data_IF_160279343807
#
_entry.id   IF_160279343807
#
_cell.length_a   1.000
_cell.length_b   1.000
_cell.length_c   1.000
_cell.angle_alpha   90.00
_cell.angle_beta   90.00
_cell.angle_gamma   90.00
#
_symmetry.space_group_name_H-M   'P 1'
#
loop_
_entity.id
_entity.type
_entity.pdbx_description
1 polymer ?
#
# COMPACT_ATOMS: atom_id res chain seq x y z
N UNK A 1 96.95 3.90 -27.35
CA UNK A 1 96.08 3.27 -26.33
C UNK A 1 94.96 2.45 -26.77
N UNK A 2 94.54 2.05 -25.37
CA UNK A 2 94.37 0.56 -25.58
C UNK A 2 92.55 -0.01 -26.27
N UNK A 3 92.44 -1.08 -26.70
CA UNK A 3 91.84 -1.87 -27.87
C UNK A 3 90.47 -2.30 -27.43
N UNK A 4 89.98 -2.75 -28.57
CA UNK A 4 88.44 -2.67 -28.48
C UNK A 4 87.26 -3.39 -27.75
N UNK A 5 86.44 -2.63 -27.03
CA UNK A 5 85.24 -3.41 -26.56
C UNK A 5 84.33 -4.52 -27.38
N UNK A 6 84.48 -5.69 -26.79
CA UNK A 6 83.75 -6.74 -27.35
C UNK A 6 82.03 -6.88 -26.71
N UNK A 7 81.12 -7.57 -27.71
CA UNK A 7 79.93 -7.44 -27.27
C UNK A 7 80.09 -8.89 -25.93
N UNK A 8 78.40 -8.64 -25.59
CA UNK A 8 78.67 -9.59 -24.45
C UNK A 8 77.05 -10.78 -25.44
N UNK A 9 76.96 -11.39 -25.09
CA UNK A 9 75.91 -12.33 -25.73
C UNK A 9 75.12 -12.95 -24.28
N UNK A 10 74.00 -13.92 -24.95
CA UNK A 10 72.68 -13.83 -24.43
C UNK A 10 72.28 -14.23 -22.92
N UNK A 11 71.33 -13.65 -22.47
CA UNK A 11 70.29 -14.36 -21.05
C UNK A 11 69.23 -14.36 -21.56
N UNK A 12 69.19 -16.14 -21.66
CA UNK A 12 68.25 -17.00 -21.43
C UNK A 12 66.71 -16.58 -20.96
N UNK A 13 66.10 -16.90 -21.49
CA UNK A 13 64.28 -17.39 -21.09
C UNK A 13 64.18 -17.63 -19.25
N UNK A 14 62.96 -17.24 -19.07
CA UNK A 14 61.95 -17.35 -18.39
C UNK A 14 60.69 -17.00 -18.65
N UNK A 15 60.07 -18.44 -18.21
CA UNK A 15 58.64 -18.95 -18.97
C UNK A 15 58.28 -18.41 -17.87
N UNK A 16 57.13 -17.22 -17.47
CA UNK A 16 55.39 -16.98 -17.00
C UNK A 16 54.69 -16.96 -17.64
N UNK A 17 53.39 -18.04 -17.83
CA UNK A 17 53.04 -17.86 -17.71
C UNK A 17 51.27 -16.54 -17.64
N UNK A 18 50.53 -16.81 -18.58
CA UNK A 18 49.71 -15.35 -18.01
C UNK A 18 48.69 -15.87 -17.50
N UNK A 19 48.09 -14.84 -16.51
CA UNK A 19 47.58 -15.27 -15.21
C UNK A 19 45.86 -15.31 -15.85
N UNK A 20 45.16 -16.64 -15.40
CA UNK A 20 44.24 -16.77 -15.31
C UNK A 20 43.20 -15.51 -15.53
N UNK A 21 42.19 -14.92 -16.23
CA UNK A 21 41.69 -14.70 -16.09
C UNK A 21 40.30 -14.92 -15.18
N UNK A 22 39.84 -13.58 -14.49
CA UNK A 22 38.54 -13.89 -13.49
C UNK A 22 37.63 -14.79 -13.87
N UNK A 23 36.51 -15.21 -12.98
CA UNK A 23 35.44 -15.65 -13.83
C UNK A 23 34.36 -14.57 -14.11
N UNK A 24 34.03 -14.89 -15.05
CA UNK A 24 33.05 -14.16 -15.68
C UNK A 24 31.79 -13.27 -15.15
N UNK A 25 31.68 -12.07 -14.91
CA UNK A 25 30.61 -11.58 -14.82
C UNK A 25 29.32 -11.98 -13.96
N UNK A 26 28.37 -11.85 -13.31
CA UNK A 26 27.18 -12.11 -13.11
C UNK A 26 25.81 -11.71 -13.83
N UNK A 27 25.73 -12.21 -14.79
CA UNK A 27 24.88 -11.84 -15.29
C UNK A 27 24.11 -13.05 -16.31
N UNK A 28 23.41 -14.06 -15.84
CA UNK A 28 22.82 -14.92 -16.17
C UNK A 28 21.78 -15.74 -15.38
N UNK A 29 21.60 -14.65 -14.41
CA UNK A 29 20.77 -15.66 -13.19
C UNK A 29 18.97 -15.59 -13.81
N UNK A 30 18.34 -16.68 -13.78
CA UNK A 30 16.94 -16.74 -14.35
C UNK A 30 16.35 -16.90 -12.93
N UNK A 31 17.11 -16.48 -11.83
CA UNK A 31 16.59 -16.83 -10.56
C UNK A 31 15.13 -15.49 -10.06
N UNK A 32 14.20 -15.75 -9.54
CA UNK A 32 13.14 -14.78 -9.45
C UNK A 32 13.94 -13.33 -8.32
N UNK A 33 13.58 -12.00 -8.96
CA UNK A 33 13.36 -10.81 -8.16
C UNK A 33 13.13 -10.71 -7.19
N UNK A 34 13.13 -10.43 -5.60
CA UNK A 34 12.60 -10.04 -4.58
C UNK A 34 12.73 -8.40 -4.29
N UNK A 35 11.57 -7.50 -4.25
CA UNK A 35 11.75 -5.68 -4.20
C UNK A 35 11.23 -5.89 -2.76
N UNK A 36 12.10 -5.41 -2.09
CA UNK A 36 11.68 -4.97 -0.47
C UNK A 36 11.65 -3.48 -0.55
N UNK A 37 10.09 -2.71 0.51
CA UNK A 37 9.79 -1.77 0.37
C UNK A 37 10.09 -1.04 2.41
N UNK A 38 10.84 -1.09 2.74
CA UNK A 38 11.03 -0.61 4.27
C UNK A 38 9.57 0.42 4.88
N UNK A 39 9.40 0.02 5.84
CA UNK A 39 8.49 0.82 6.43
C UNK A 39 8.57 2.27 6.70
N UNK A 40 9.97 3.33 6.91
CA UNK A 40 10.18 4.29 6.71
C UNK A 40 12.12 4.75 6.90
N UNK A 41 12.10 5.58 6.41
CA UNK A 41 13.88 6.03 6.20
C UNK A 41 14.33 6.95 7.16
N UNK A 42 15.21 7.21 7.90
CA UNK A 42 16.31 5.95 7.59
C UNK A 42 16.59 4.85 8.88
N UNK A 43 17.51 3.65 8.33
CA UNK A 43 17.45 2.51 9.15
C UNK A 43 18.18 1.86 10.65
N UNK A 44 18.17 0.65 10.36
CA UNK A 44 19.17 -0.33 10.58
C UNK A 44 18.91 -1.37 9.44
N UNK A 45 20.11 -2.01 9.53
CA UNK A 45 20.92 -2.21 7.94
C UNK A 45 20.70 -3.82 8.26
N UNK A 46 19.70 -4.53 8.38
CA UNK A 46 18.97 -5.49 7.94
C UNK A 46 18.37 -5.93 7.20
N UNK A 47 18.40 -5.99 6.07
CA UNK A 47 17.15 -7.12 5.28
C UNK A 47 16.98 -8.23 6.24
N UNK A 48 15.16 -8.40 5.89
CA UNK A 48 14.80 -9.73 6.74
C UNK A 48 15.33 -10.77 6.89
N UNK A 49 15.98 -11.10 7.53
CA UNK A 49 16.48 -13.05 7.04
C UNK A 49 16.21 -13.51 6.57
N UNK A 50 14.59 -13.67 6.27
CA UNK A 50 14.02 -14.41 5.36
C UNK A 50 14.35 -13.87 3.81
N UNK A 51 15.07 -12.91 3.56
CA UNK A 51 15.52 -12.70 2.05
C UNK A 51 16.94 -12.88 2.18
N UNK A 52 17.35 -13.04 2.61
CA UNK A 52 18.67 -13.51 2.74
C UNK A 52 19.16 -14.79 2.01
N UNK A 53 18.10 -15.43 1.24
CA UNK A 53 18.10 -17.06 0.39
C UNK A 53 18.31 -16.49 -1.00
N UNK A 54 17.49 -15.51 -1.11
CA UNK A 54 16.85 -14.74 -2.22
C UNK A 54 17.63 -13.56 -3.03
N UNK A 55 17.66 -13.25 -4.38
CA UNK A 55 18.08 -12.23 -4.72
C UNK A 55 17.00 -11.40 -4.62
N UNK A 56 18.01 -10.23 -3.69
CA UNK A 56 16.90 -9.37 -3.44
C UNK A 56 17.46 -7.93 -3.63
N UNK A 57 16.33 -6.83 -3.95
CA UNK A 57 17.01 -5.38 -4.53
C UNK A 57 15.37 -4.26 -3.15
N UNK A 58 16.53 -3.78 -2.62
CA UNK A 58 15.84 -3.04 -1.64
C UNK A 58 15.46 -1.58 -2.39
N UNK A 59 14.16 -0.99 -2.24
CA UNK A 59 14.17 0.61 -2.99
C UNK A 59 13.65 1.23 -1.09
N UNK A 60 14.93 2.18 -1.16
CA UNK A 60 14.31 2.92 -0.37
C UNK A 60 13.74 3.97 -0.97
N UNK A 61 12.34 4.79 -0.17
CA UNK A 61 11.67 6.07 -0.87
C UNK A 61 11.48 6.96 0.20
N UNK A 62 10.97 7.98 -0.40
CA UNK A 62 11.15 9.31 0.44
C UNK A 62 9.58 9.57 0.49
N UNK A 63 9.36 8.61 1.41
CA UNK A 63 7.63 8.68 2.53
C UNK A 63 8.40 9.05 4.32
N UNK A 64 7.88 10.32 4.59
CA UNK A 64 8.00 10.67 5.84
C UNK A 64 7.30 11.62 6.88
N UNK A 65 6.70 11.42 7.61
CA UNK A 65 5.95 12.28 8.61
C UNK A 65 7.44 13.37 9.17
N UNK A 66 8.53 12.99 9.70
CA UNK A 66 9.30 14.00 10.11
C UNK A 66 9.42 15.17 8.68
N UNK A 67 9.67 16.63 9.40
CA UNK A 67 10.31 17.39 8.55
C UNK A 67 11.37 17.42 7.93
N UNK A 68 11.49 17.92 6.87
CA UNK A 68 12.52 18.22 5.99
C UNK A 68 13.05 19.24 6.76
N UNK A 69 14.41 19.50 6.91
CA UNK A 69 15.25 20.27 7.84
C UNK A 69 14.78 21.73 6.61
N UNK A 70 14.58 22.79 7.45
CA UNK A 70 13.89 23.60 6.28
C UNK A 70 15.25 24.47 6.10
N UNK A 71 16.18 24.43 6.39
CA UNK A 71 17.79 25.03 6.12
C UNK A 71 18.24 24.48 4.74
N UNK A 72 17.19 23.55 4.38
CA UNK A 72 18.02 22.69 3.08
C UNK A 72 16.77 22.96 2.11
N UNK A 73 17.26 24.07 1.33
CA UNK A 73 16.21 24.69 0.03
C UNK A 73 16.30 23.67 -0.86
N UNK A 74 17.10 22.71 -1.00
CA UNK A 74 17.26 21.62 -2.22
C UNK A 74 16.93 20.52 -1.76
N UNK A 75 16.08 20.13 -0.57
CA UNK A 75 15.82 18.70 -0.52
C UNK A 75 14.40 18.54 -0.96
N UNK A 76 14.39 17.90 -1.86
CA UNK A 76 13.19 17.09 -2.14
C UNK A 76 12.45 16.60 -0.89
N UNK A 77 11.36 16.89 -1.37
CA UNK A 77 10.22 16.84 -0.05
C UNK A 77 9.47 15.19 0.46
N UNK A 78 9.80 15.25 1.38
CA UNK A 78 9.52 13.35 1.76
C UNK A 78 7.59 13.47 2.40
N UNK A 79 7.20 13.82 1.22
CA UNK A 79 5.29 14.13 1.03
C UNK A 79 5.23 13.37 -0.42
N UNK A 80 3.67 13.12 0.00
CA UNK A 80 3.12 12.77 -1.54
C UNK A 80 3.60 13.95 -2.64
N UNK A 81 3.98 13.94 -3.86
CA UNK A 81 4.26 12.32 -4.66
C UNK A 81 5.27 12.00 -5.24
N UNK A 82 6.43 12.18 -4.34
CA UNK A 82 7.77 11.73 -3.96
C UNK A 82 7.88 10.36 -3.93
N UNK A 83 7.36 9.77 -3.01
CA UNK A 83 8.03 8.30 -2.88
C UNK A 83 7.17 7.91 -4.37
N UNK A 84 6.05 7.84 -4.37
CA UNK A 84 5.85 7.40 -6.10
C UNK A 84 6.70 7.32 -7.26
N UNK A 85 7.31 8.51 -7.54
CA UNK A 85 8.26 8.76 -8.36
C UNK A 85 9.37 7.98 -7.58
N UNK A 86 9.68 7.88 -6.71
CA UNK A 86 11.24 7.23 -6.13
C UNK A 86 10.94 5.65 -6.53
N UNK A 87 9.40 4.99 -6.22
CA UNK A 87 9.51 3.57 -6.36
C UNK A 87 9.45 3.33 -7.81
N UNK A 88 8.62 4.12 -8.33
CA UNK A 88 8.62 4.26 -10.17
C UNK A 88 9.85 4.04 -11.57
N UNK A 89 10.50 4.95 -10.55
CA UNK A 89 11.97 5.31 -11.19
C UNK A 89 12.76 4.03 -10.86
N UNK A 90 13.34 3.48 -9.70
CA UNK A 90 13.66 2.12 -8.76
C UNK A 90 13.15 1.04 -10.15
N UNK A 91 12.22 1.51 -10.35
CA UNK A 91 11.60 -0.18 -11.11
C UNK A 91 11.42 0.10 -12.71
N UNK A 92 12.27 1.39 -13.02
CA UNK A 92 12.15 1.49 -14.97
C UNK A 92 13.65 0.77 -14.61
N UNK A 93 14.16 1.80 -13.66
CA UNK A 93 16.17 1.08 -13.43
C UNK A 93 16.31 -0.14 -13.67
N UNK A 94 15.55 -0.76 -12.76
CA UNK A 94 15.37 -2.54 -13.12
C UNK A 94 15.36 -2.88 -13.69
N UNK A 95 13.95 -2.83 -14.47
CA UNK A 95 13.82 -3.56 -15.24
C UNK A 95 14.43 -3.93 -16.64
N UNK A 96 15.53 -2.04 -16.66
CA UNK A 96 16.55 -1.61 -17.76
C UNK A 96 17.36 -2.47 -17.34
N UNK A 97 18.53 -2.54 -16.19
CA UNK A 97 19.34 -3.09 -15.61
C UNK A 97 19.23 -4.69 -15.77
N UNK A 98 18.30 -5.40 -15.31
CA UNK A 98 18.50 -6.97 -15.13
C UNK A 98 17.25 -7.88 -15.64
N UNK A 99 16.67 -7.05 -16.82
CA UNK A 99 16.02 -7.81 -17.92
C UNK A 99 17.07 -9.00 -18.29
N UNK A 100 16.69 -10.04 -18.35
CA UNK A 100 17.44 -11.71 -18.78
C UNK A 100 17.31 -11.50 -20.48
N UNK A 101 18.15 -12.09 -20.77
CA UNK A 101 18.41 -12.20 -22.43
C UNK A 101 17.14 -13.04 -22.68
N UNK A 102 16.28 -12.42 -23.87
CA UNK A 102 15.27 -13.46 -24.74
C UNK A 102 15.74 -14.96 -25.28
N UNK A 103 14.89 -15.76 -24.82
CA UNK A 103 13.86 -16.14 -24.26
C UNK A 103 14.14 -16.46 -22.94
N UNK A 104 14.89 -16.32 -22.23
CA UNK A 104 14.33 -16.45 -20.32
C UNK A 104 13.45 -15.29 -19.83
N UNK A 105 12.65 -15.82 -18.85
CA UNK A 105 12.05 -14.98 -18.16
C UNK A 105 12.36 -15.07 -17.00
N UNK A 106 11.89 -13.79 -15.67
CA UNK A 106 12.34 -13.74 -15.14
C UNK A 106 11.06 -13.02 -13.64
N UNK A 107 10.47 -13.77 -13.31
CA UNK A 107 9.16 -12.99 -11.96
C UNK A 107 9.73 -12.15 -11.06
N UNK A 108 9.46 -10.97 -10.85
CA UNK A 108 9.55 -9.87 -9.59
C UNK A 108 8.57 -9.99 -8.67
N UNK A 109 8.64 -10.34 -7.31
CA UNK A 109 7.94 -10.62 -6.49
C UNK A 109 8.15 -9.46 -5.60
N UNK A 110 6.91 -8.53 -5.48
CA UNK A 110 7.80 -7.46 -4.30
C UNK A 110 6.55 -7.78 -2.77
N UNK A 111 7.59 -7.07 -1.60
CA UNK A 111 7.19 -7.67 -0.38
C UNK A 111 7.15 -5.81 0.17
N UNK A 112 6.30 -5.71 0.87
CA UNK A 112 6.25 -4.42 1.73
C UNK A 112 5.25 -4.56 2.97
N UNK A 113 5.78 -3.20 4.18
CA UNK A 113 4.87 -3.30 5.31
C UNK A 113 4.21 -1.88 5.25
N UNK A 114 3.40 -1.74 5.77
CA UNK A 114 2.71 -0.19 6.57
C UNK A 114 3.06 1.02 4.92
N UNK A 115 3.46 1.62 5.25
CA UNK A 115 3.36 2.87 3.94
C UNK A 115 3.77 2.37 2.51
N UNK A 116 4.91 1.38 2.83
CA UNK A 116 5.02 0.95 1.49
C UNK A 116 4.41 0.05 1.18
N UNK A 117 3.24 -0.87 1.43
CA UNK A 117 2.43 -1.87 0.84
C UNK A 117 1.27 -1.07 0.01
N UNK A 118 0.69 0.41 0.66
CA UNK A 118 0.52 1.26 -0.57
C UNK A 118 1.12 1.06 -2.05
N UNK A 119 2.62 1.57 -1.80
CA UNK A 119 3.17 1.46 -3.44
C UNK A 119 3.10 0.24 -3.31
N UNK A 120 4.08 -1.00 -3.41
CA UNK A 120 3.68 -1.64 -3.71
C UNK A 120 2.57 -2.43 -4.00
N UNK A 121 1.76 -2.43 -3.64
CA UNK A 121 -0.17 -2.35 -4.07
C UNK A 121 -0.21 -1.61 -5.23
N UNK A 122 0.08 -0.35 -5.80
CA UNK A 122 0.07 0.49 -6.91
C UNK A 122 1.10 -0.19 -7.79
N UNK A 123 1.99 -0.10 -7.41
CA UNK A 123 3.08 -0.89 -8.68
C UNK A 123 2.63 -2.25 -8.78
N UNK A 124 2.21 -3.15 -8.16
CA UNK A 124 2.20 -4.65 -8.18
C UNK A 124 0.66 -4.20 -9.88
N UNK A 125 -0.14 -3.35 -9.45
CA UNK A 125 -1.64 -3.50 -10.17
C UNK A 125 -1.29 -2.93 -12.01
N UNK A 126 -0.16 -1.93 -11.61
CA UNK A 126 -0.20 -1.49 -13.09
C UNK A 126 1.24 -2.14 -14.04
N UNK A 127 2.28 -2.98 -13.11
CA UNK A 127 3.31 -3.52 -14.00
C UNK A 127 3.08 -4.94 -13.52
N UNK A 128 2.20 -5.65 -13.47
CA UNK A 128 1.36 -6.84 -13.17
C UNK A 128 1.31 -7.42 -15.12
N UNK A 129 2.08 -7.38 -15.81
CA UNK A 129 2.12 -8.01 -17.01
C UNK A 129 2.53 -9.35 -17.80
N UNK A 130 1.76 -10.30 -17.63
CA UNK A 130 2.16 -11.86 -17.86
C UNK A 130 3.23 -11.89 -19.60
N UNK A 131 2.51 -11.00 -19.89
CA UNK A 131 3.43 -11.74 -21.59
C UNK A 131 4.57 -10.74 -21.12
N UNK A 132 5.38 -10.03 -20.58
CA UNK A 132 6.20 -9.40 -20.68
C UNK A 132 7.75 -10.63 -19.52
N UNK A 133 8.53 -10.52 -20.23
CA UNK A 133 9.32 -11.85 -19.83
C UNK A 133 9.93 -11.18 -18.10
N UNK A 134 10.11 -9.65 -17.78
CA UNK A 134 10.33 -9.50 -16.69
C UNK A 134 9.64 -8.15 -16.01
N UNK A 135 8.70 -8.79 -15.22
CA UNK A 135 7.81 -8.08 -14.64
C UNK A 135 7.52 -8.44 -13.67
N UNK A 136 6.17 -7.34 -12.73
CA UNK A 136 5.59 -7.84 -11.38
C UNK A 136 4.86 -9.33 -11.46
N UNK A 137 4.64 -10.94 -11.06
CA UNK A 137 3.87 -11.53 -10.76
C UNK A 137 3.31 -11.67 -9.48
N UNK A 138 3.94 -11.72 -8.41
CA UNK A 138 3.51 -11.13 -7.14
C UNK A 138 3.23 -10.52 -6.11
N UNK A 139 2.71 -9.99 -4.93
CA UNK A 139 2.59 -9.04 -3.56
C UNK A 139 2.27 -9.88 -2.37
N UNK A 140 3.60 -9.60 -1.53
CA UNK A 140 3.16 -9.71 -0.52
C UNK A 140 2.97 -8.66 0.45
N UNK A 141 2.09 -8.51 1.01
CA UNK A 141 2.46 -6.88 1.87
C UNK A 141 1.78 -7.11 3.20
N UNK A 142 1.96 -6.82 4.10
CA UNK A 142 1.98 -6.59 6.02
C UNK A 142 1.34 -5.46 6.56
N UNK A 143 0.54 -5.51 7.09
CA UNK A 143 -0.44 -4.22 7.40
C UNK A 143 -0.16 -3.31 6.72
N UNK A 144 -0.30 -3.04 5.51
CA UNK A 144 -0.48 -2.07 4.56
C UNK A 144 -1.81 -0.84 4.70
N UNK A 145 -1.69 0.04 4.34
CA UNK A 145 -2.51 0.75 4.18
C UNK A 145 -3.42 0.72 2.33
N UNK A 146 -4.27 0.86 1.95
CA UNK A 146 -4.63 0.54 1.10
C UNK A 146 -5.86 1.65 0.59
N UNK A 147 -6.32 2.41 1.07
CA UNK A 147 -7.54 3.48 1.33
C UNK A 147 -6.98 4.25 2.34
N UNK A 148 -6.77 5.60 2.07
CA UNK A 148 -6.15 6.75 2.60
C UNK A 148 -7.47 7.78 2.95
N UNK A 149 -8.80 7.19 2.24
CA UNK A 149 -9.57 8.27 2.28
C UNK A 149 -10.60 7.90 3.05
N UNK A 150 -10.11 6.32 4.05
CA UNK A 150 -10.82 5.81 5.07
C UNK A 150 -10.48 7.07 6.53
N UNK A 151 -9.26 7.43 6.58
CA UNK A 151 -9.10 8.17 7.90
C UNK A 151 -9.68 9.61 7.59
N UNK A 152 -10.66 10.30 6.60
CA UNK A 152 -10.93 11.30 6.56
C UNK A 152 -12.56 11.41 7.12
N UNK A 153 -13.15 12.24 7.87
CA UNK A 153 -14.15 12.12 9.01
C UNK A 153 -15.57 12.09 8.26
N UNK A 154 -16.09 12.21 6.77
CA UNK A 154 -16.98 12.27 6.38
C UNK A 154 -16.88 10.88 5.90
N UNK A 155 -15.84 9.85 5.79
CA UNK A 155 -15.89 8.58 5.69
C UNK A 155 -16.94 7.38 5.97
N UNK A 156 -17.45 6.79 5.59
CA UNK A 156 -18.72 6.08 6.49
C UNK A 156 -18.30 4.96 7.19
N UNK A 157 -16.97 4.50 6.65
CA UNK A 157 -16.39 4.20 8.41
C UNK A 157 -16.61 4.49 9.89
N UNK A 158 -16.68 6.07 10.10
CA UNK A 158 -16.85 6.64 11.28
C UNK A 158 -18.12 7.15 11.04
N UNK A 159 -18.69 6.86 10.26
CA UNK A 159 -21.00 7.33 10.49
C UNK A 159 -21.42 5.98 11.30
N UNK A 160 -21.57 6.62 12.48
CA UNK A 160 -22.56 5.43 13.21
C UNK A 160 -23.80 5.60 12.47
N UNK A 161 -23.98 3.54 12.22
CA UNK A 161 -25.06 3.33 11.70
C UNK A 161 -26.19 4.02 12.53
N UNK A 162 -27.41 4.57 11.62
CA UNK A 162 -28.65 4.92 12.45
C UNK A 162 -29.38 3.84 12.52
N UNK A 163 -29.53 3.37 13.92
CA UNK A 163 -29.84 2.04 14.48
C UNK A 163 -31.98 2.39 13.95
N UNK A 164 -31.76 1.35 13.57
CA UNK A 164 -33.20 0.55 13.21
C UNK A 164 -33.95 0.83 14.04
N UNK A 165 -34.69 1.59 14.08
CA UNK A 165 -35.44 1.84 15.48
C UNK A 165 -36.51 1.23 15.05
N UNK A 166 -36.43 -0.79 14.84
CA UNK A 166 -37.80 -1.74 14.94
C UNK A 166 -37.91 -1.23 16.30
N UNK A 167 -39.17 -0.23 17.02
CA UNK A 167 -40.25 -0.29 17.53
C UNK A 167 -40.32 -1.62 18.30
N UNK A 168 -39.89 -2.09 18.75
CA UNK A 168 -41.08 -3.00 19.82
C UNK A 168 -40.71 -2.69 21.43
N UNK A 169 -41.85 -2.52 21.40
CA UNK A 169 -42.25 -2.32 23.24
C UNK A 169 -41.71 -3.35 23.70
N UNK A 170 -41.03 -3.52 24.64
CA UNK A 170 -40.37 -4.40 25.87
C UNK A 170 -40.03 -3.32 26.77
N UNK A 171 -40.47 -2.84 27.49
CA UNK A 171 -40.39 -1.98 29.22
C UNK A 171 -39.64 -3.20 29.57
N UNK A 172 -38.29 -2.34 30.02
CA UNK A 172 -38.12 -2.36 31.52
C UNK A 172 -36.64 -1.15 31.34
N UNK A 173 -36.52 -0.35 32.23
CA UNK A 173 -35.66 0.47 32.58
C UNK A 173 -34.04 -0.37 32.81
N UNK A 174 -33.08 -0.38 32.20
CA UNK A 174 -31.92 -0.77 32.97
C UNK A 174 -31.13 0.42 32.88
N UNK A 175 -31.01 0.51 34.04
CA UNK A 175 -30.30 1.22 34.48
C UNK A 175 -28.94 1.64 33.78
N UNK A 176 -28.60 3.08 33.01
CA UNK A 176 -27.47 3.34 32.76
C UNK A 176 -26.27 3.67 33.97
N UNK A 177 -25.41 2.38 34.13
CA UNK A 177 -23.98 2.76 34.66
C UNK A 177 -23.33 3.50 34.09
N UNK A 178 -23.48 4.72 33.66
CA UNK A 178 -22.65 5.78 33.53
C UNK A 178 -21.74 5.80 34.54
N UNK A 179 -20.37 5.20 34.46
CA UNK A 179 -19.41 4.69 35.29
C UNK A 179 -18.39 3.38 34.90
N UNK A 180 -17.19 3.63 34.82
CA UNK A 180 -16.58 2.87 34.29
C UNK A 180 -15.69 3.81 33.24
N UNK A 181 -14.66 4.31 34.28
CA UNK A 181 -13.56 4.24 35.16
C UNK A 181 -12.46 3.43 34.06
N UNK A 182 -11.47 4.38 33.40
CA UNK A 182 -9.82 4.06 33.63
C UNK A 182 -10.08 3.16 33.63
N UNK A 183 -10.20 1.69 32.52
CA UNK A 183 -9.38 0.55 32.47
C UNK A 183 -7.71 1.05 31.55
N UNK A 184 -6.79 0.90 32.43
CA UNK A 184 -5.37 0.85 32.08
C UNK A 184 -5.33 0.66 30.43
N UNK A 185 -4.87 1.21 29.87
CA UNK A 185 -4.26 1.24 28.38
C UNK A 185 -3.18 0.68 28.07
N UNK A 186 -2.84 0.27 29.02
CA UNK A 186 -1.29 -0.78 28.84
C UNK A 186 -0.94 -1.80 28.06
N UNK A 187 -2.27 -2.41 27.58
CA UNK A 187 -2.47 -3.33 26.71
C UNK A 187 -3.06 -3.14 25.24
N UNK A 188 -3.17 -2.16 24.83
CA UNK A 188 -4.03 -1.76 23.67
C UNK A 188 -2.96 -2.03 22.32
N UNK A 189 -2.86 -3.57 21.76
CA UNK A 189 -2.14 -4.08 20.92
C UNK A 189 -2.05 -2.89 19.74
N UNK A 190 -0.43 -3.10 19.52
CA UNK A 190 0.48 -2.18 18.63
C UNK A 190 -0.02 -2.03 17.59
N UNK A 191 -0.66 -2.43 16.41
CA UNK A 191 -1.29 -1.96 15.60
C UNK A 191 -2.48 -0.78 15.70
N UNK A 192 -3.08 -0.77 16.74
CA UNK A 192 -4.14 0.14 17.28
C UNK A 192 -3.57 1.35 17.05
N UNK A 193 -2.68 1.70 17.66
CA UNK A 193 -1.35 2.45 18.09
C UNK A 193 -0.66 3.18 16.54
N UNK A 194 -0.33 2.33 15.82
CA UNK A 194 0.27 2.28 14.87
C UNK A 194 -0.71 3.03 13.77
N UNK A 195 -2.12 2.64 13.74
CA UNK A 195 -3.38 3.04 12.79
C UNK A 195 -3.75 5.03 13.38
N UNK A 196 -3.67 4.95 15.15
CA UNK A 196 -3.98 6.56 15.21
C UNK A 196 -2.44 7.39 15.00
N UNK A 197 -1.20 6.95 15.15
CA UNK A 197 -0.41 7.52 14.93
C UNK A 197 -0.43 7.69 13.50
N UNK A 198 -0.26 7.06 12.12
CA UNK A 198 -0.48 7.32 10.98
C UNK A 198 -1.76 8.52 10.81
N UNK A 199 -3.09 8.49 11.63
CA UNK A 199 -4.04 9.52 11.31
C UNK A 199 -3.38 10.58 11.67
N UNK A 200 -2.68 10.89 12.87
CA UNK A 200 -1.98 12.33 13.68
C UNK A 200 -1.22 12.63 11.90
N UNK A 201 -0.52 11.81 11.46
CA UNK A 201 1.12 11.90 10.51
C UNK A 201 0.37 12.71 9.30
N UNK A 202 -1.29 12.37 8.80
CA UNK A 202 -1.34 12.51 7.58
C UNK A 202 -0.82 13.65 7.00
N UNK A 203 -1.20 14.84 7.32
CA UNK A 203 -1.09 16.07 6.66
C UNK A 203 0.36 16.20 6.83
N UNK A 204 1.34 15.75 7.00
CA UNK A 204 2.53 15.93 7.12
C UNK A 204 2.84 14.62 6.09
N UNK A 205 2.48 13.43 5.77
CA UNK A 205 2.65 12.68 4.39
C UNK A 205 2.00 12.88 2.88
N UNK A 206 1.15 13.88 3.53
CA UNK A 206 0.16 14.48 2.41
C UNK A 206 0.04 15.95 2.20
N UNK A 207 0.41 16.85 1.08
CA UNK A 207 0.32 18.62 1.13
C UNK A 207 -1.25 18.94 1.21
N UNK A 208 -2.45 17.78 0.41
CA UNK A 208 -3.27 18.58 0.37
C UNK A 208 -4.32 16.72 0.52
N UNK A 209 -5.55 17.22 0.95
CA UNK A 209 -6.63 16.18 1.23
C UNK A 209 -6.98 15.59 0.38
N UNK A 210 -6.85 16.51 -1.63
CA UNK A 210 -6.97 15.74 -2.57
C UNK A 210 -6.37 14.23 -2.80
N UNK A 211 -4.70 14.69 -2.20
CA UNK A 211 -3.97 13.34 -2.29
C UNK A 211 -4.09 11.82 -1.81
N UNK A 212 -5.17 11.65 -1.08
CA UNK A 212 -5.60 10.89 -0.24
C UNK A 212 -6.61 9.79 -1.19
N UNK A 213 -7.07 10.80 -2.01
CA UNK A 213 -7.93 10.13 -3.71
C UNK A 213 -6.93 9.98 -4.64
N UNK A 214 -5.47 9.61 -5.04
CA UNK A 214 -5.29 9.24 -5.12
C UNK A 214 -4.87 7.59 -5.90
N UNK A 215 -5.12 7.30 -7.11
CA UNK A 215 -5.44 5.92 -7.28
C UNK A 215 -4.04 5.09 -6.62
N UNK A 216 -3.05 5.73 -6.84
CA UNK A 216 -1.73 5.56 -6.11
C UNK A 216 -0.93 5.35 -4.99
N UNK A 217 -2.43 6.45 -4.09
CA UNK A 217 -1.83 6.21 -2.59
C UNK A 217 -2.89 5.40 -2.02
N UNK A 218 -3.62 5.35 -2.81
CA UNK A 218 -5.14 4.85 -2.11
C UNK A 218 -5.44 3.53 -2.96
N UNK A 219 -4.17 2.61 -3.56
CA UNK A 219 -4.85 1.16 -4.37
C UNK A 219 -6.27 0.44 -4.35
N UNK A 220 -7.21 0.77 -3.31
CA UNK A 220 -8.13 0.28 -3.39
C UNK A 220 -9.54 1.01 -4.42
N UNK A 221 -8.64 2.29 -4.63
CA UNK A 221 -9.82 3.09 -5.76
C UNK A 221 -9.30 2.89 -7.44
N UNK A 222 -8.17 1.79 -7.61
CA UNK A 222 -8.37 0.85 -8.83
C UNK A 222 -9.62 0.51 -9.43
N UNK A 223 -10.31 0.27 -8.00
CA UNK A 223 -11.39 -0.97 -8.09
C UNK A 223 -12.75 -0.17 -8.02
N UNK A 224 -12.77 1.36 -7.30
CA UNK A 224 -13.77 2.01 -7.20
C UNK A 224 -13.70 3.26 -6.79
N UNK A 225 -15.06 4.26 -6.84
CA UNK A 225 -14.86 5.71 -6.45
C UNK A 225 -14.56 5.40 -5.12
N UNK A 226 -14.10 6.65 -4.61
CA UNK A 226 -14.25 7.18 -2.73
C UNK A 226 -15.30 7.41 -2.26
N UNK A 227 -16.46 7.36 -3.14
CA UNK A 227 -18.06 7.98 -2.35
C UNK A 227 -17.79 8.72 -1.82
N UNK A 228 -17.11 9.79 -1.40
CA UNK A 228 -16.73 11.43 -1.02
C UNK A 228 -16.42 12.37 -1.56
N UNK A 229 -17.33 13.45 -0.91
CA UNK A 229 -16.72 14.64 -2.28
C UNK A 229 -14.78 14.91 -1.57
N UNK A 230 -14.11 15.76 -2.38
CA UNK A 230 -12.71 15.40 -2.03
C UNK A 230 -12.65 16.73 -1.06
N UNK A 231 -12.25 17.03 0.63
CA UNK A 231 -12.69 17.80 1.47
C UNK A 231 -11.37 18.85 1.24
N UNK A 232 -11.41 20.27 1.66
CA UNK A 232 -10.37 21.27 1.38
C UNK A 232 -9.65 20.83 2.48
N UNK A 233 -9.81 20.23 3.64
CA UNK A 233 -8.45 19.89 4.49
C UNK A 233 -9.24 18.54 5.13
N UNK A 234 -8.01 17.98 5.87
CA UNK A 234 -7.75 16.67 6.22
C UNK A 234 -8.95 16.38 7.66
N UNK A 235 -9.04 17.31 8.89
CA UNK A 235 -10.05 17.28 10.09
C UNK A 235 -11.40 17.49 10.14
N UNK A 236 -11.07 18.81 9.39
CA UNK A 236 -12.81 19.01 9.17
C UNK A 236 -14.13 18.43 7.80
N UNK A 237 -14.84 18.39 8.64
CA UNK A 237 -15.98 17.62 7.55
C UNK A 237 -16.66 18.47 6.99
N UNK A 238 -16.82 18.15 5.75
CA UNK A 238 -17.61 18.77 4.85
C UNK A 238 -18.70 19.95 5.02
N UNK A 239 -19.99 18.72 5.71
CA UNK A 239 -21.05 19.09 6.64
C UNK A 239 -20.88 20.09 7.23
N UNK A 240 -19.84 20.32 8.48
CA UNK A 240 -19.48 20.94 9.26
C UNK A 240 -18.71 22.67 8.37
N UNK A 241 -18.19 22.33 7.69
CA UNK A 241 -17.61 23.30 6.99
C UNK A 241 -19.16 23.97 5.92
N UNK A 242 -19.76 23.81 5.51
CA UNK A 242 -20.64 24.10 4.74
C UNK A 242 -21.61 24.56 5.28
N UNK A 243 -21.63 24.55 7.31
CA UNK A 243 -22.68 24.99 8.20
C UNK A 243 -21.87 26.26 8.34
N UNK A 244 -20.65 26.31 8.40
CA UNK A 244 -19.90 27.44 8.74
C UNK A 244 -19.83 28.38 8.09
N UNK A 245 -19.72 28.07 6.90
CA UNK A 245 -19.30 29.50 5.47
C UNK A 245 -21.26 29.88 5.50
N UNK A 246 -22.54 28.89 5.73
CA UNK A 246 -23.65 29.41 5.83
C UNK A 246 -23.79 30.48 6.86
N UNK A 247 -23.23 30.27 7.89
CA UNK A 247 -23.36 30.78 9.43
C UNK A 247 -22.55 32.59 8.97
N UNK A 248 -21.50 32.23 8.13
CA UNK A 248 -20.90 33.30 8.05
C UNK A 248 -21.11 34.58 6.68
N UNK A 249 -21.86 33.68 5.70
CA UNK A 249 -22.40 34.62 5.00
C UNK A 249 -23.60 35.02 5.24
N UNK A 250 -24.53 34.54 6.09
CA UNK A 250 -25.47 35.32 7.07
C UNK A 250 -25.07 35.94 7.86
N UNK A 251 -23.70 36.20 8.29
CA UNK A 251 -23.59 37.65 9.43
C UNK A 251 -22.86 38.15 8.83
N UNK A 252 -22.41 38.42 7.60
CA UNK A 252 -22.16 39.53 6.45
C UNK A 252 -23.27 39.78 5.70
N UNK A 253 -24.44 39.57 5.17
CA UNK A 253 -25.90 40.25 5.03
C UNK A 253 -26.75 40.50 5.91
N UNK A 254 -26.40 40.56 7.86
CA UNK A 254 -27.02 41.26 8.25
C UNK A 254 -26.22 42.66 8.52
N UNK A 255 -25.42 43.35 8.33
CA UNK A 255 -24.34 44.45 8.16
C UNK A 255 -24.89 45.06 7.38
N UNK A 256 -25.06 44.76 6.39
CA UNK A 256 -25.80 45.84 5.15
C UNK A 256 -27.07 45.82 4.80
N UNK A 257 -28.25 45.40 5.72
CA UNK A 257 -29.69 45.35 5.62
C UNK A 257 -30.42 46.22 5.75
N UNK A 258 -30.59 47.44 6.16
CA UNK A 258 -31.35 48.12 6.18
C UNK A 258 -31.97 48.66 4.99
N UNK A 259 -33.29 48.10 4.66
CA UNK A 259 -33.89 48.49 3.87
C UNK A 259 -33.89 47.23 2.60
N UNK A 260 -35.47 46.84 2.79
CA UNK A 260 -36.87 46.31 1.73
C UNK A 260 -36.03 44.70 1.26
N UNK A 261 -37.74 44.80 1.64
CA UNK A 261 -38.52 43.50 0.71
C UNK A 261 -37.57 41.89 0.95
N UNK A 262 -38.89 41.12 1.64
CA UNK A 262 -38.69 39.91 1.63
C UNK A 262 -38.76 38.98 0.35
N UNK A 263 -37.70 38.36 -0.26
CA UNK A 263 -37.97 37.14 -1.11
C UNK A 263 -37.39 36.49 -0.86
N UNK A 264 -37.46 35.91 0.20
CA UNK A 264 -36.59 34.25 0.82
C UNK A 264 -36.43 33.01 -0.19
N UNK A 265 -35.12 33.53 -1.06
CA UNK A 265 -34.41 32.69 -2.18
C UNK A 265 -34.54 31.06 -1.28
N UNK A 266 -35.26 30.26 -1.70
CA UNK A 266 -35.06 28.68 -1.27
C UNK A 266 -34.24 27.95 -1.85
N UNK A 267 -32.80 28.14 -0.41
CA UNK A 267 -31.59 27.66 -0.68
C UNK A 267 -31.91 26.12 -1.38
N UNK A 268 -31.26 25.82 -2.43
CA UNK A 268 -31.16 24.74 -3.11
C UNK A 268 -30.68 23.36 -2.63
N UNK A 269 -31.55 22.10 -2.36
CA UNK A 269 -31.07 21.55 -1.49
C UNK A 269 -29.44 20.99 -1.62
N UNK A 270 -28.97 20.56 -0.52
CA UNK A 270 -27.64 20.41 -0.85
C UNK A 270 -27.33 19.33 -2.02
N UNK A 271 -26.25 19.34 -3.33
CA UNK A 271 -25.83 18.32 -4.09
C UNK A 271 -25.99 16.94 -2.92
N UNK A 272 -26.64 15.80 -4.10
CA UNK A 272 -26.61 14.65 -3.58
C UNK A 272 -25.23 13.91 -3.05
N UNK A 273 -24.52 13.77 -2.13
CA UNK A 273 -23.17 13.08 -1.90
C UNK A 273 -22.94 11.58 -2.83
N UNK A 274 -21.47 12.05 -3.69
CA UNK A 274 -21.07 10.90 -4.34
C UNK A 274 -21.27 9.41 -3.71
N UNK A 275 -21.61 9.14 -4.83
CA UNK A 275 -22.01 7.40 -4.85
C UNK A 275 -20.65 6.27 -4.75
N UNK A 276 -20.72 5.33 -4.18
CA UNK A 276 -19.49 4.91 -4.47
C UNK A 276 -19.90 4.02 -5.38
N UNK A 277 -19.15 3.64 -6.04
CA UNK A 277 -19.14 2.95 -7.80
C UNK A 277 -18.35 2.14 -7.93
N UNK A 278 -18.62 0.79 -8.59
CA UNK A 278 -17.50 0.02 -8.79
C UNK A 278 -16.78 0.03 -10.28
N UNK A 279 -15.84 -0.21 -10.59
CA UNK A 279 -14.58 0.62 -11.19
C UNK A 279 -14.25 -0.86 -12.07
N UNK A 280 -13.79 -0.90 -13.24
CA UNK A 280 -13.56 -2.17 -14.45
C UNK A 280 -12.19 -2.09 -13.94
N UNK A 281 -11.38 -2.84 -13.37
CA UNK A 281 -9.94 -3.00 -13.26
C UNK A 281 -9.76 -4.35 -13.53
N UNK A 282 -8.57 -5.11 -14.12
CA UNK A 282 -7.83 -4.40 -14.94
C UNK A 282 -8.43 -3.67 -16.28
N UNK A 283 -8.36 -2.47 -16.71
CA UNK A 283 -9.01 -1.64 -18.27
C UNK A 283 -8.75 -2.93 -18.94
N UNK A 284 -9.82 -3.03 -19.79
CA UNK A 284 -10.31 -4.12 -20.49
C UNK A 284 -8.94 -4.03 -22.00
N UNK A 285 -9.00 -2.92 -22.60
CA UNK A 285 -7.93 -2.79 -23.62
C UNK A 285 -6.71 -2.68 -23.53
N UNK A 286 -6.33 -3.04 -21.78
CA UNK A 286 -5.02 -3.46 -21.45
C UNK A 286 -4.31 -4.98 -20.62
N UNK A 287 -3.04 -5.17 -21.13
CA UNK A 287 -3.01 -6.59 -21.01
C UNK A 287 -2.68 -7.25 -19.41
N UNK A 288 -2.71 -6.05 -18.37
CA UNK A 288 -2.65 -6.27 -17.29
C UNK A 288 -3.73 -7.26 -16.44
N UNK A 289 -2.92 -7.96 -15.59
CA UNK A 289 -4.14 -9.18 -14.82
C UNK A 289 -3.47 -8.72 -13.12
N UNK A 290 -4.23 -9.21 -12.31
CA UNK A 290 -4.02 -9.34 -10.97
C UNK A 290 -3.06 -9.86 -10.17
N UNK A 291 -1.98 -9.67 -10.30
CA UNK A 291 -1.03 -10.60 -9.57
C UNK A 291 -1.84 -11.37 -8.67
N UNK A 292 -0.59 -12.33 -8.01
CA UNK A 292 -0.66 -13.26 -7.08
C UNK A 292 -0.69 -12.26 -5.85
N UNK A 293 -1.55 -12.52 -5.01
CA UNK A 293 -1.44 -11.48 -3.44
C UNK A 293 -1.34 -11.99 -2.50
N UNK A 294 -0.88 -11.61 -1.68
CA UNK A 294 -0.62 -12.17 -0.37
C UNK A 294 -0.78 -10.94 0.58
N UNK A 295 -2.25 -10.38 1.27
CA UNK A 295 -2.69 -9.22 2.33
C UNK A 295 -2.44 -10.03 3.56
N UNK A 296 -1.64 -9.47 4.52
CA UNK A 296 -1.37 -9.63 5.99
C UNK A 296 -1.55 -9.12 6.84
N UNK A 297 -2.50 -8.72 7.56
CA UNK A 297 -2.29 -8.38 8.56
C UNK A 297 -2.79 -8.85 10.11
N UNK A 298 -2.26 -7.64 10.60
CA UNK A 298 -2.66 -8.21 12.89
C UNK A 298 -4.19 -7.86 12.61
N UNK A 299 -4.63 -8.00 13.90
CA UNK A 299 -5.98 -8.11 14.50
C UNK A 299 -5.47 -7.60 15.75
N UNK A 300 -6.31 -6.47 16.53
CA UNK A 300 -6.09 -5.94 17.41
C UNK A 300 -7.25 -6.39 18.53
N UNK A 301 -6.78 -7.27 19.59
CA UNK A 301 -7.58 -8.09 20.43
C UNK A 301 -8.48 -8.99 20.17
N UNK A 302 -7.95 -10.49 20.68
CA UNK A 302 -8.31 -11.63 20.66
C UNK A 302 -8.87 -11.80 22.03
N UNK A 303 -10.55 -11.07 22.00
CA UNK A 303 -11.00 -11.98 22.93
C UNK A 303 -11.85 -12.92 21.97
N UNK A 304 -11.63 -14.40 22.37
CA UNK A 304 -11.61 -15.69 21.43
C UNK A 304 -13.17 -15.75 21.81
N UNK A 305 -13.88 -16.02 20.54
CA UNK A 305 -15.23 -16.22 20.87
C UNK A 305 -16.41 -15.40 20.71
N UNK A 306 -16.52 -14.31 20.20
CA UNK A 306 -17.99 -14.05 19.86
C UNK A 306 -18.36 -13.46 18.46
N UNK A 307 -19.13 -13.64 17.45
CA UNK A 307 -19.47 -13.37 16.30
C UNK A 307 -18.47 -12.03 15.79
N UNK A 308 -17.74 -12.82 14.68
CA UNK A 308 -16.85 -11.82 13.19
C UNK A 308 -18.21 -10.94 12.75
N UNK A 309 -19.28 -10.28 13.33
CA UNK A 309 -19.88 -9.67 12.30
C UNK A 309 -19.36 -7.91 12.54
N UNK A 310 -18.37 -7.57 13.42
CA UNK A 310 -18.44 -5.97 14.23
C UNK A 310 -17.15 -5.70 12.88
N UNK A 311 -16.57 -6.56 12.37
CA UNK A 311 -15.19 -6.44 11.55
C UNK A 311 -15.73 -5.31 10.20
N UNK A 312 -16.79 -4.71 10.63
CA UNK A 312 -17.24 -3.89 9.20
C UNK A 312 -16.92 -2.62 9.88
N UNK A 313 -16.89 -1.99 11.23
CA UNK A 313 -16.73 -1.12 11.66
C UNK A 313 -15.20 -0.24 12.31
N UNK A 314 -14.79 0.60 11.90
CA UNK A 314 -13.42 1.18 11.85
C UNK A 314 -12.67 1.06 10.82
N UNK A 315 -11.35 2.25 10.88
CA UNK A 315 -10.07 2.26 10.12
C UNK A 315 -8.83 1.44 10.69
N UNK A 316 -8.57 -0.82 10.28
CA UNK A 316 -7.87 -0.95 11.00
C UNK A 316 -7.37 -1.72 9.61
N UNK A 317 -5.57 -2.18 10.15
CA UNK A 317 -5.50 -2.99 9.22
C UNK A 317 -6.20 -3.90 8.52
N UNK A 318 -6.36 -4.78 9.19
CA UNK A 318 -7.52 -6.21 8.77
C UNK A 318 -9.08 -5.56 7.70
N UNK A 319 -9.29 -4.43 8.57
CA UNK A 319 -10.34 -3.98 7.60
C UNK A 319 -9.96 -3.30 6.50
N UNK A 320 -9.06 -2.66 5.98
CA UNK A 320 -8.28 -2.19 4.98
C UNK A 320 -7.86 -3.37 4.46
N UNK A 321 -6.88 -4.90 4.61
CA UNK A 321 -6.68 -5.97 3.75
C UNK A 321 -7.47 -6.83 3.38
N UNK A 322 -8.94 -7.07 3.93
CA UNK A 322 -10.07 -7.92 3.63
C UNK A 322 -11.11 -7.30 2.20
N UNK A 323 -10.87 -5.66 2.81
CA UNK A 323 -11.46 -4.62 1.47
C UNK A 323 -11.15 -4.85 0.41
N UNK A 324 -9.49 -4.65 0.38
CA UNK A 324 -8.68 -5.08 -0.92
C UNK A 324 -8.83 -5.69 -1.02
N UNK A 325 -8.93 -7.27 -0.70
CA UNK A 325 -8.70 -8.58 -0.75
C UNK A 325 -10.10 -9.05 -1.56
N UNK A 326 -11.24 -8.37 -1.31
CA UNK A 326 -13.02 -8.73 -1.82
C UNK A 326 -12.73 -7.65 -2.98
N UNK A 327 -12.47 -6.55 -3.45
CA UNK A 327 -12.49 -5.62 -4.55
C UNK A 327 -11.08 -6.48 -5.68
N UNK A 328 -10.01 -6.79 -5.26
CA UNK A 328 -9.31 -7.80 -6.40
C UNK A 328 -9.91 -9.03 -6.54
N UNK A 329 -10.26 -9.58 -5.78
CA UNK A 329 -10.87 -11.05 -5.88
C UNK A 329 -11.93 -10.69 -7.09
N UNK A 330 -12.92 -9.64 -7.09
CA UNK A 330 -13.95 -9.37 -7.81
C UNK A 330 -13.60 -9.02 -9.41
N UNK A 331 -12.39 -8.12 -8.99
CA UNK A 331 -11.77 -7.94 -10.44
C UNK A 331 -11.38 -9.27 -11.22
N UNK A 332 -10.61 -10.31 -9.84
CA UNK A 332 -9.96 -11.71 -10.93
C UNK A 332 -11.64 -12.49 -11.16
N UNK A 333 -12.64 -12.71 -10.74
CA UNK A 333 -13.99 -13.01 -10.96
C UNK A 333 -13.94 -12.55 -12.13
N UNK A 334 -14.32 -11.28 -12.46
CA UNK A 334 -14.37 -10.91 -13.64
C UNK A 334 -13.44 -10.90 -14.81
N UNK A 335 -11.85 -11.19 -14.54
CA UNK A 335 -11.00 -11.19 -15.44
C UNK A 335 -11.50 -12.96 -16.28
N UNK A 336 -11.46 -13.70 -15.02
CA UNK A 336 -11.32 -15.14 -15.52
C UNK A 336 -12.81 -15.11 -16.29
N UNK A 337 -13.52 -14.60 -15.83
CA UNK A 337 -15.43 -14.80 -16.84
C UNK A 337 -15.06 -14.69 -18.33
N UNK A 338 -14.03 -13.30 -18.27
CA UNK A 338 -14.63 -12.75 -19.79
C UNK A 338 -13.12 -13.98 -20.35
N UNK A 339 -12.50 -14.77 -20.22
CA UNK A 339 -12.00 -15.60 -20.66
C UNK A 339 -12.22 -17.11 -20.59
N UNK A 340 -12.90 -17.10 -19.99
CA UNK A 340 -13.90 -18.76 -19.85
C UNK A 340 -14.59 -18.84 -20.90
N UNK A 341 -15.05 -17.77 -22.03
CA UNK A 341 -15.42 -17.83 -23.63
C UNK A 341 -14.47 -18.86 -23.96
N UNK A 342 -13.27 -19.28 -23.44
CA UNK A 342 -12.61 -19.50 -24.82
C UNK A 342 -11.25 -20.61 -23.67
N UNK A 343 -11.24 -20.45 -22.34
CA UNK A 343 -11.17 -21.76 -21.64
C UNK A 343 -12.23 -22.56 -20.95
N UNK A 344 -12.33 -23.83 -20.80
CA UNK A 344 -13.48 -24.76 -20.89
C UNK A 344 -12.86 -25.29 -19.35
N UNK A 345 -11.48 -25.20 -18.42
CA UNK A 345 -11.18 -25.66 -17.40
C UNK A 345 -11.00 -24.47 -16.10
N UNK A 346 -11.38 -23.50 -16.15
CA UNK A 346 -11.06 -22.26 -14.98
C UNK A 346 -12.10 -22.64 -13.73
N UNK A 347 -11.99 -23.59 -12.99
CA UNK A 347 -11.98 -23.46 -11.78
C UNK A 347 -12.44 -22.31 -11.14
N UNK A 348 -13.54 -22.21 -10.16
CA UNK A 348 -14.46 -21.45 -9.23
C UNK A 348 -13.97 -20.56 -8.45
N UNK A 349 -12.34 -21.18 -8.02
CA UNK A 349 -11.86 -21.02 -7.05
C UNK A 349 -10.74 -19.85 -7.12
N UNK A 350 -10.42 -19.87 -8.85
CA UNK A 350 -9.34 -19.01 -8.68
C UNK A 350 -8.58 -17.84 -8.36
N UNK A 351 -10.34 -16.47 -8.08
CA UNK A 351 -9.91 -15.78 -7.45
C UNK A 351 -9.05 -15.82 -6.10
N UNK A 352 -9.72 -17.06 -5.41
CA UNK A 352 -9.71 -16.95 -3.66
C UNK A 352 -8.23 -17.41 -3.81
N UNK A 353 -7.83 -18.37 -4.75
CA UNK A 353 -6.78 -19.17 -5.11
C UNK A 353 -5.33 -17.52 -5.36
N UNK A 354 -5.85 -16.77 -6.27
CA UNK A 354 -5.03 -15.40 -6.56
C UNK A 354 -4.89 -14.97 -5.46
N UNK A 355 -5.61 -14.23 -4.78
CA UNK A 355 -5.94 -13.01 -3.26
C UNK A 355 -6.17 -13.92 -2.08
N UNK A 356 -5.20 -14.07 -1.70
CA UNK A 356 -5.19 -14.41 -0.33
C UNK A 356 -5.35 -13.44 0.98
N UNK A 357 -5.96 -13.35 2.04
CA UNK A 357 -5.82 -12.74 3.18
C UNK A 357 -5.62 -13.45 4.08
N UNK A 358 -4.49 -12.69 4.98
CA UNK A 358 -3.99 -13.54 6.45
C UNK A 358 -4.03 -12.63 7.70
N UNK A 359 -4.82 -12.95 8.39
CA UNK A 359 -4.96 -12.86 9.97
C UNK A 359 -3.69 -13.61 11.21
N UNK A 360 -2.68 -12.77 11.16
CA UNK A 360 -1.66 -12.88 12.00
C UNK A 360 -1.55 -12.88 13.87
N UNK A 361 -2.64 -12.50 13.77
CA UNK A 361 -3.07 -12.22 15.34
C UNK A 361 -2.35 -11.10 15.51
N UNK A 362 -1.66 -10.66 16.97
CA UNK A 362 -1.28 -9.73 17.37
C UNK A 362 0.52 -9.84 17.61
N UNK A 363 0.88 -10.83 15.94
CA UNK A 363 2.23 -10.70 16.00
C UNK A 363 2.66 -9.27 14.99
N UNK A 364 3.91 -9.13 15.72
CA UNK A 364 4.63 -7.93 14.91
C UNK A 364 5.51 -8.80 13.73
N UNK A 365 5.74 -7.67 12.87
CA UNK A 365 6.44 -8.66 11.17
C UNK A 365 8.57 -8.37 11.82
N UNK A 366 8.78 -9.05 11.46
CA UNK A 366 10.30 -9.04 11.49
C UNK A 366 10.59 -10.08 12.89
N UNK A 367 9.46 -10.46 13.41
CA UNK A 367 9.96 -11.35 14.72
C UNK A 367 10.16 -13.00 14.17
N UNK A 368 11.35 -13.52 14.37
CA UNK A 368 12.07 -14.65 13.63
C UNK A 368 11.39 -15.33 14.34
N UNK A 369 10.68 -15.97 12.78
CA UNK A 369 9.68 -17.53 13.17
C UNK A 369 8.30 -17.08 13.70
N UNK A 370 8.34 -15.75 13.57
CA UNK A 370 6.74 -15.49 13.43
C UNK A 370 5.69 -15.85 12.62
N UNK A 371 4.31 -15.90 12.43
CA UNK A 371 3.41 -16.37 11.76
C UNK A 371 3.04 -15.33 10.53
N UNK A 372 3.81 -14.28 10.85
CA UNK A 372 4.22 -13.22 9.34
C UNK A 372 5.17 -13.90 8.68
N UNK A 373 6.19 -14.18 8.97
CA UNK A 373 8.02 -14.86 8.37
C UNK A 373 7.61 -16.01 8.18
N UNK A 374 6.85 -16.97 8.86
CA UNK A 374 6.52 -18.18 8.26
C UNK A 374 5.43 -18.69 7.36
N UNK A 375 4.76 -17.76 7.06
CA UNK A 375 3.60 -17.82 5.92
C UNK A 375 4.37 -16.81 4.72
N UNK A 376 5.17 -16.29 4.85
CA UNK A 376 5.60 -15.30 3.84
C UNK A 376 7.13 -16.53 2.71
N UNK A 377 7.82 -17.45 4.07
CA UNK A 377 9.18 -18.41 3.68
C UNK A 377 8.44 -19.16 3.22
N UNK A 378 7.04 -19.81 3.39
CA UNK A 378 6.49 -20.63 2.57
C UNK A 378 6.08 -20.56 1.31
N UNK A 379 5.78 -19.21 0.99
CA UNK A 379 5.38 -18.10 0.20
C UNK A 379 6.59 -18.18 -1.05
N UNK A 380 7.30 -17.93 -0.69
CA UNK A 380 9.04 -17.45 -1.41
C UNK A 380 9.66 -18.94 -1.99
N UNK A 381 9.75 -19.54 -0.90
CA UNK A 381 9.86 -21.27 -1.50
C UNK A 381 8.96 -21.66 -2.47
N UNK A 382 8.24 -21.73 -2.43
CA UNK A 382 6.96 -21.98 -3.51
C UNK A 382 7.41 -21.64 -5.04
N UNK A 383 7.75 -19.74 -5.17
CA UNK A 383 8.06 -19.32 -6.07
C UNK A 383 8.88 -19.25 -6.68
N UNK A 384 10.23 -19.86 -5.51
CA UNK A 384 11.49 -19.86 -5.79
C UNK A 384 12.06 -21.55 -6.26
N UNK A 385 11.23 -22.37 -5.88
CA UNK A 385 11.70 -23.89 -6.53
C UNK A 385 12.62 -24.76 -5.04
N UNK A 386 12.77 -24.02 -3.81
CA UNK A 386 12.87 -24.88 -2.79
C UNK A 386 12.33 -25.79 -2.10
#
# INVERSE_FOLDING_TARGET
>A
MKPPAARPAPYQYLSTTPPKPPPTSPSSSTSPLSQHYPPQPPPPPSSPPILHPYPTAVIHYRWSPALSDPADDLSTPLRWPTPLHDVSFAYAHLTRTLCPPHPSRRPIYLLSSHLGASLATSLALTESRPHVPFAVRGLAVYNGVYNWTMFLPDHRVHRASPKKTKAKKSTKPRRRNSGGEDGDDSHGGGACAAMRHLESSIPDLFPRAAHLFDPFASPSLFFRTAGLDVPSSFTRSEALASQIDRLASASSLSAEASGADDDLTLASPPPPAPRRAALVFPPRHTTLRIPETHLLYTTTGRGSGRRRSAAKRGNTFEAQALELAELMRRSVEREVRERSQWDDDVGDDVPAQRVKAWDLGDEDFGVEGGAAEETLSRWLEEKFGF
#
